data_IF_884108186775
#
_entry.id   IF_884108186775
#
_cell.length_a   1.000
_cell.length_b   1.000
_cell.length_c   1.000
_cell.angle_alpha   90.00
_cell.angle_beta   90.00
_cell.angle_gamma   90.00
#
_symmetry.space_group_name_H-M   'P 1'
#
loop_
_entity.id
_entity.type
_entity.pdbx_description
1 polymer ?
#
# COMPACT_ATOMS: atom_id res chain seq x y z
N UNK A 1 7.08 -5.59 10.80
CA UNK A 1 7.71 -6.95 12.01
C UNK A 1 9.20 -7.41 10.88
N UNK A 2 10.14 -7.20 12.41
CA UNK A 2 11.73 -6.94 11.53
C UNK A 2 12.41 -8.74 11.00
N UNK A 3 11.13 -9.55 11.58
CA UNK A 3 11.49 -10.88 11.33
C UNK A 3 12.41 -11.59 12.35
N UNK A 4 12.84 -11.26 13.65
CA UNK A 4 13.87 -11.35 14.63
C UNK A 4 13.63 -12.75 15.77
N UNK A 5 11.96 -13.19 15.17
CA UNK A 5 11.37 -14.24 15.91
C UNK A 5 11.87 -15.89 15.36
N UNK A 6 11.69 -17.07 16.24
CA UNK A 6 11.64 -17.99 15.03
C UNK A 6 10.51 -18.25 14.42
N UNK A 7 10.74 -17.55 13.62
CA UNK A 7 10.10 -16.99 12.04
C UNK A 7 9.71 -19.09 11.38
N UNK A 8 9.52 -19.15 10.71
CA UNK A 8 9.55 -20.23 9.40
C UNK A 8 9.31 -19.51 8.29
N UNK A 9 9.13 -18.18 7.98
CA UNK A 9 9.12 -17.74 6.89
C UNK A 9 10.06 -16.64 6.79
N UNK A 10 11.13 -17.18 6.50
CA UNK A 10 12.42 -15.92 6.54
C UNK A 10 11.97 -14.87 5.39
N UNK A 11 12.57 -13.80 5.49
CA UNK A 11 12.24 -12.48 4.41
C UNK A 11 10.86 -12.27 3.71
N UNK A 12 9.96 -12.45 4.44
CA UNK A 12 8.68 -12.17 4.00
C UNK A 12 8.35 -10.15 3.29
N UNK A 13 8.36 -9.98 2.64
CA UNK A 13 8.15 -8.70 1.97
C UNK A 13 5.98 -8.47 2.57
N UNK A 14 5.70 -7.22 3.26
CA UNK A 14 4.15 -7.10 2.77
C UNK A 14 3.68 -6.64 1.48
N UNK A 15 2.85 -7.20 1.16
CA UNK A 15 1.70 -5.72 0.06
C UNK A 15 0.95 -5.63 1.00
N UNK A 16 0.53 -4.10 0.73
CA UNK A 16 -0.60 -3.45 2.05
C UNK A 16 -1.34 -3.38 1.15
N UNK A 17 -1.45 -3.56 -0.56
CA UNK A 17 -2.88 -4.26 -0.93
C UNK A 17 -3.60 -5.29 -1.00
N UNK A 18 -2.61 -6.02 -0.84
CA UNK A 18 -3.61 -7.76 -0.20
C UNK A 18 -4.19 -7.57 1.12
N UNK A 19 -3.01 -6.81 1.84
CA UNK A 19 -3.75 -6.94 3.20
C UNK A 19 -4.94 -5.81 3.14
N UNK A 20 -4.97 -4.48 2.52
CA UNK A 20 -6.20 -4.12 2.15
C UNK A 20 -7.18 -4.24 1.79
N UNK A 21 -7.18 -4.35 0.85
CA UNK A 21 -8.03 -6.19 -0.24
C UNK A 21 -9.19 -6.72 1.24
N UNK A 22 -8.06 -7.13 2.23
CA UNK A 22 -8.47 -8.71 3.38
C UNK A 22 -9.19 -7.88 4.12
N UNK A 23 -8.46 -6.71 5.08
CA UNK A 23 -8.73 -6.25 6.17
C UNK A 23 -9.76 -4.82 6.08
N UNK A 24 -10.03 -4.08 4.74
CA UNK A 24 -10.15 -3.14 5.07
C UNK A 24 -11.02 -2.78 3.15
N UNK A 25 -11.97 -3.61 3.05
CA UNK A 25 -12.41 -3.76 1.65
C UNK A 25 -13.18 -2.97 1.08
N UNK A 26 -13.95 -2.17 1.84
CA UNK A 26 -14.23 -1.14 1.76
C UNK A 26 -13.99 0.38 2.03
N UNK A 27 -12.91 0.34 2.40
CA UNK A 27 -11.79 1.72 2.36
C UNK A 27 -12.39 2.27 3.67
N UNK A 28 -13.50 1.83 4.45
CA UNK A 28 -13.78 2.05 5.71
C UNK A 28 -12.97 3.16 6.64
N UNK A 29 -11.71 2.18 6.90
CA UNK A 29 -10.77 2.36 8.19
C UNK A 29 -9.95 3.63 7.83
N UNK A 30 -9.56 3.43 6.41
CA UNK A 30 -8.41 4.61 5.25
C UNK A 30 -9.43 5.87 5.22
N UNK A 31 -10.71 6.13 5.13
CA UNK A 31 -11.19 7.13 4.80
C UNK A 31 -11.35 8.06 6.32
N UNK A 32 -11.78 6.84 7.24
CA UNK A 32 -12.11 7.75 8.79
C UNK A 32 -10.35 7.93 9.29
N UNK A 33 -9.23 7.82 8.84
CA UNK A 33 -8.03 8.64 9.17
C UNK A 33 -7.56 9.28 8.54
N UNK A 34 -7.84 9.36 7.35
CA UNK A 34 -7.07 10.04 5.99
C UNK A 34 -8.37 10.88 5.44
N UNK A 35 -8.35 11.91 6.15
CA UNK A 35 -9.88 12.69 5.90
C UNK A 35 -10.07 13.32 4.34
N UNK A 36 -8.66 13.52 3.69
CA UNK A 36 -7.71 13.57 2.51
C UNK A 36 -8.41 13.00 1.24
N UNK A 37 -8.91 11.46 1.45
CA UNK A 37 -9.05 10.63 0.82
C UNK A 37 -11.14 10.22 1.28
N UNK A 38 -11.70 10.96 1.92
CA UNK A 38 -13.18 11.07 2.51
C UNK A 38 -13.70 10.74 1.07
N UNK A 39 -13.67 10.96 0.11
CA UNK A 39 -14.43 11.60 -0.84
C UNK A 39 -14.53 10.17 -1.67
N UNK A 40 -13.07 9.46 -1.68
CA UNK A 40 -13.10 8.16 -2.58
C UNK A 40 -13.54 6.81 -2.20
N UNK A 41 -14.38 6.75 -2.97
CA UNK A 41 -15.62 5.66 -3.07
C UNK A 41 -14.85 4.48 -2.94
N UNK A 42 -15.35 3.35 -1.70
CA UNK A 42 -14.71 2.13 -1.63
C UNK A 42 -13.40 1.54 -1.79
N UNK A 43 -12.92 0.42 -2.17
CA UNK A 43 -11.54 0.21 -1.91
C UNK A 43 -10.73 0.90 -3.13
N UNK A 44 -11.47 2.11 -3.67
CA UNK A 44 -9.95 2.70 -4.71
C UNK A 44 -9.40 3.26 -3.93
N UNK A 45 -9.52 3.94 -2.45
CA UNK A 45 -9.29 4.33 -1.16
C UNK A 45 -7.76 3.77 -1.24
N UNK A 46 -7.60 2.86 -1.58
CA UNK A 46 -6.27 1.61 -1.32
C UNK A 46 -5.00 2.04 -2.75
N UNK A 47 -5.66 2.72 -3.77
CA UNK A 47 -4.73 2.87 -4.83
C UNK A 47 -5.03 4.13 -5.43
N UNK A 48 -5.16 5.20 -4.87
CA UNK A 48 -5.67 6.78 -5.30
C UNK A 48 -4.47 7.38 -6.50
N UNK A 49 -3.28 6.61 -6.63
CA UNK A 49 -2.45 7.01 -8.05
C UNK A 49 -3.19 6.78 -9.14
N UNK A 50 -4.04 5.38 -8.93
CA UNK A 50 -5.25 4.56 -10.34
C UNK A 50 -6.16 5.68 -10.35
N UNK A 51 -6.67 6.81 -9.64
CA UNK A 51 -7.64 7.30 -9.78
C UNK A 51 -7.81 7.92 -11.01
N UNK A 52 -8.70 8.60 -11.75
CA UNK A 52 -9.03 9.47 -12.94
C UNK A 52 -8.16 10.51 -12.78
N UNK A 53 -7.49 11.45 -14.07
CA UNK A 53 -6.53 12.78 -13.67
C UNK A 53 -7.22 13.85 -12.52
N UNK A 54 -8.98 13.69 -13.00
CA UNK A 54 -9.86 14.77 -12.87
C UNK A 54 -10.14 14.76 -11.10
N UNK A 55 -10.31 13.15 -10.61
CA UNK A 55 -10.53 12.56 -9.27
C UNK A 55 -9.35 12.66 -8.22
N UNK A 56 -7.83 12.67 -9.46
CA UNK A 56 -6.84 13.05 -8.23
C UNK A 56 -6.44 14.37 -8.35
N UNK A 57 -6.70 15.27 -9.45
CA UNK A 57 -6.39 16.80 -9.32
C UNK A 57 -6.98 17.14 -8.08
N UNK A 58 -8.34 16.84 -7.41
CA UNK A 58 -9.19 16.84 -6.34
C UNK A 58 -8.68 16.81 -5.05
N UNK A 59 -7.79 15.60 -4.61
CA UNK A 59 -6.75 15.17 -3.58
C UNK A 59 -5.86 15.49 -3.29
N UNK A 60 -5.42 16.49 -1.86
CA UNK A 60 -4.74 16.64 -1.64
C UNK A 60 -3.66 15.40 -0.96
N UNK A 61 -3.18 14.13 -1.62
CA UNK A 61 -2.55 13.22 -1.42
C UNK A 61 -1.51 13.08 -2.01
N UNK A 62 -0.13 12.72 -1.22
CA UNK A 62 0.65 12.28 -2.14
C UNK A 62 1.18 11.01 -3.00
N UNK A 63 1.89 11.23 -4.27
CA UNK A 63 1.91 10.30 -5.26
C UNK A 63 2.83 8.72 -4.09
N UNK A 64 2.41 7.76 -4.62
CA UNK A 64 3.51 6.67 -3.94
C UNK A 64 4.83 7.06 -4.43
N UNK A 65 5.73 7.27 -3.35
CA UNK A 65 6.76 7.13 -2.74
C UNK A 65 7.72 6.51 -3.54
N UNK A 66 7.21 4.89 -3.10
CA UNK A 66 8.17 3.54 -4.08
C UNK A 66 6.95 2.46 -4.73
N UNK A 67 7.57 2.10 -5.61
CA UNK A 67 6.61 1.08 -6.42
C UNK A 67 6.77 0.06 -5.62
N UNK A 68 5.45 -0.94 -5.40
CA UNK A 68 5.60 -2.39 -5.11
C UNK A 68 6.67 -3.50 -5.35
N UNK A 69 6.70 -3.59 -6.72
CA UNK A 69 7.30 -4.27 -7.39
C UNK A 69 8.92 -3.96 -7.51
N UNK A 70 9.39 -2.43 -7.62
CA UNK A 70 10.44 -1.53 -7.15
C UNK A 70 11.33 -2.07 -5.61
N UNK A 71 10.35 -1.88 -4.96
CA UNK A 71 10.64 -2.20 -3.39
C UNK A 71 10.79 -3.26 -3.27
N UNK A 72 10.37 -4.73 -3.57
CA UNK A 72 10.34 -5.74 -3.74
C UNK A 72 12.05 -6.00 -4.17
N UNK A 73 12.08 -5.91 -5.29
CA UNK A 73 13.21 -5.94 -5.79
C UNK A 73 14.55 -5.30 -5.20
N UNK A 74 14.56 -4.43 -4.94
CA UNK A 74 15.50 -3.30 -3.60
C UNK A 74 15.87 -4.78 -2.56
N UNK A 75 14.92 -4.58 -1.96
CA UNK A 75 14.34 -5.95 -0.55
C UNK A 75 15.87 -7.46 -1.16
N UNK A 76 15.15 -7.82 -2.21
CA UNK A 76 16.08 -9.08 -2.28
C UNK A 76 17.28 -8.46 -2.96
N UNK A 77 17.24 -7.86 -3.81
CA UNK A 77 19.19 -7.02 -4.16
C UNK A 77 19.80 -7.09 -3.04
N UNK A 78 19.56 -6.44 -1.71
CA UNK A 78 20.18 -6.37 -0.64
C UNK A 78 20.34 -7.65 0.53
N UNK A 79 19.58 -8.58 -0.42
CA UNK A 79 20.11 -9.39 0.42
C UNK A 79 20.65 -10.91 -0.20
N UNK A 80 21.45 -10.39 -1.40
CA UNK A 80 22.11 -10.95 -2.20
C UNK A 80 20.87 -12.37 -3.15
N UNK A 81 19.41 -12.28 -3.06
CA UNK A 81 18.91 -13.13 -3.96
C UNK A 81 17.91 -12.66 -4.86
N UNK A 82 19.15 -12.25 -6.16
CA UNK A 82 18.80 -11.84 -7.54
C UNK A 82 17.93 -12.83 -8.29
#
# INVERSE_FOLDING_TARGET
VAGTGTDTRPHRVLNPLVQARRFDPDGTYVRRWVPELGDVDGGRVHEPWRLTAQERSALDYPEPVVDLAEGLARFRHARGRD
#
